data_IF_925812382787
#
_entry.id   IF_925812382787
#
_cell.length_a   1.000
_cell.length_b   1.000
_cell.length_c   1.000
_cell.angle_alpha   90.00
_cell.angle_beta   90.00
_cell.angle_gamma   90.00
#
_symmetry.space_group_name_H-M   'P 1'
#
loop_
_entity.id
_entity.type
_entity.pdbx_description
1 polymer ?
#
# COMPACT_ATOMS: atom_id res chain seq x y z
N UNK A 1 -11.71 -12.10 -14.11
CA UNK A 1 -11.60 -11.47 -12.99
C UNK A 1 -13.09 -10.53 -12.41
N UNK A 2 -13.73 -10.77 -11.54
CA UNK A 2 -14.63 -9.94 -11.12
C UNK A 2 -14.70 -9.04 -10.03
N UNK A 3 -15.56 -7.72 -10.47
CA UNK A 3 -15.52 -6.46 -9.29
C UNK A 3 -15.91 -6.61 -7.92
N UNK A 4 -16.46 -8.44 -7.87
CA UNK A 4 -16.51 -8.87 -5.90
C UNK A 4 -15.06 -9.09 -5.75
N UNK A 5 -14.20 -9.77 -6.15
CA UNK A 5 -12.67 -9.91 -5.99
C UNK A 5 -12.11 -8.42 -5.26
N UNK A 6 -11.76 -7.54 -5.73
CA UNK A 6 -11.22 -6.05 -5.54
C UNK A 6 -12.47 -5.53 -4.24
N UNK A 7 -14.25 -5.74 -4.67
CA UNK A 7 -14.70 -5.17 -3.47
C UNK A 7 -14.24 -5.95 -2.30
N UNK A 8 -14.43 -7.35 -1.97
CA UNK A 8 -14.31 -8.08 -0.59
C UNK A 8 -12.42 -7.52 -0.47
N UNK A 9 -11.28 -7.42 -1.08
CA UNK A 9 -10.44 -6.82 -0.43
C UNK A 9 -10.67 -5.26 0.42
N UNK A 10 -11.16 -4.33 -0.68
CA UNK A 10 -11.71 -2.95 -0.12
C UNK A 10 -12.14 -2.99 1.05
N UNK A 11 -13.24 -4.41 1.21
CA UNK A 11 -13.95 -4.12 3.00
C UNK A 11 -12.32 -4.79 3.66
N UNK A 12 -12.22 -5.73 3.44
CA UNK A 12 -11.05 -5.97 4.20
C UNK A 12 -9.86 -4.79 4.75
N UNK A 13 -9.45 -4.44 3.77
CA UNK A 13 -8.96 -3.43 3.93
C UNK A 13 -9.47 -2.37 4.73
N UNK A 14 -10.32 -1.66 4.42
CA UNK A 14 -11.79 -0.81 5.36
C UNK A 14 -11.57 -1.31 6.96
N UNK A 15 -12.10 -2.52 6.96
CA UNK A 15 -11.49 -2.81 8.25
C UNK A 15 -10.62 -3.00 9.17
N UNK A 16 -9.33 -3.11 8.42
CA UNK A 16 -7.82 -3.47 9.28
C UNK A 16 -7.74 -1.78 9.47
N UNK A 17 -8.52 -0.74 8.61
CA UNK A 17 -8.15 0.68 9.34
C UNK A 17 -9.37 1.11 10.08
N UNK A 18 -10.54 1.03 10.27
CA UNK A 18 -10.86 0.88 11.49
C UNK A 18 -10.64 0.50 12.53
N UNK A 19 -9.94 -0.67 12.64
CA UNK A 19 -9.62 -1.21 14.11
C UNK A 19 -8.27 0.07 14.54
N UNK A 20 -7.65 0.30 13.41
CA UNK A 20 -6.36 1.25 13.62
C UNK A 20 -5.00 0.31 14.17
N UNK A 21 -4.55 1.25 15.15
CA UNK A 21 -2.76 0.32 15.19
C UNK A 21 -1.87 1.42 15.19
N UNK A 22 -0.36 0.63 15.16
CA UNK A 22 0.81 1.66 14.73
C UNK A 22 0.82 1.60 13.14
N UNK A 23 1.19 2.28 12.28
CA UNK A 23 1.17 2.29 10.95
C UNK A 23 1.40 1.00 10.32
N UNK A 24 2.77 0.48 11.00
CA UNK A 24 3.35 -0.67 10.35
C UNK A 24 2.72 -1.82 10.11
N UNK A 25 1.80 -2.25 11.17
CA UNK A 25 0.89 -3.38 11.82
C UNK A 25 -0.01 -3.10 10.73
N UNK A 26 -0.84 -1.58 10.45
CA UNK A 26 -1.70 -1.52 9.53
C UNK A 26 -1.22 -1.46 7.74
N UNK A 27 -0.19 -1.21 7.59
CA UNK A 27 0.15 -1.00 6.35
C UNK A 27 0.53 -2.93 6.13
N UNK A 28 1.39 -3.70 7.01
CA UNK A 28 1.66 -4.70 6.70
C UNK A 28 0.15 -5.82 6.60
N UNK A 29 -1.00 -5.52 6.93
CA UNK A 29 -2.49 -5.89 7.34
C UNK A 29 -2.99 -5.70 6.19
N UNK A 30 -3.09 -4.56 5.47
CA UNK A 30 -3.75 -4.14 4.39
C UNK A 30 -2.81 -5.32 2.99
N UNK A 31 -1.74 -5.30 2.99
CA UNK A 31 -0.78 -5.77 2.10
C UNK A 31 -1.26 -7.09 2.24
N UNK A 32 -1.38 -7.66 3.09
CA UNK A 32 -1.92 -9.05 3.11
C UNK A 32 -3.52 -9.25 2.66
N UNK A 33 -4.21 -8.31 2.79
CA UNK A 33 -5.56 -8.42 2.12
C UNK A 33 -5.59 -8.40 1.06
N UNK A 34 -4.46 -7.86 0.46
CA UNK A 34 -4.37 -7.43 -1.08
C UNK A 34 -4.41 -8.96 -2.21
N UNK A 35 -3.30 -9.34 -0.84
CA UNK A 35 -2.84 -10.81 -1.49
C UNK A 35 -3.66 -11.66 -1.42
N UNK A 36 -4.32 -11.80 -0.45
CA UNK A 36 -5.29 -12.74 -0.27
C UNK A 36 -6.74 -12.83 -1.02
N UNK A 37 -6.97 -11.38 -1.39
CA UNK A 37 -8.17 -11.26 -1.44
C UNK A 37 -8.41 -10.52 -3.36
N UNK A 38 -6.78 -11.12 -4.13
CA UNK A 38 -6.81 -10.86 -4.97
C UNK A 38 -5.58 -11.85 -5.64
N UNK A 39 -6.38 -12.92 -6.16
CA UNK A 39 -5.56 -13.73 -6.30
C UNK A 39 -4.32 -14.18 -7.78
N UNK A 40 -4.85 -13.35 -8.36
CA UNK A 40 -3.50 -13.10 -9.31
C UNK A 40 -2.34 -12.07 -9.43
N UNK A 41 -2.34 -11.75 -8.05
CA UNK A 41 -1.43 -11.08 -7.24
C UNK A 41 -0.48 -11.77 -6.69
N UNK A 42 1.28 -11.72 -7.08
CA UNK A 42 1.80 -12.98 -6.97
C UNK A 42 2.72 -11.74 -5.39
N UNK A 43 2.74 -10.66 -5.81
CA UNK A 43 3.68 -9.63 -4.89
C UNK A 43 3.23 -8.82 -4.60
N UNK A 44 3.09 -8.03 -3.49
CA UNK A 44 3.05 -6.05 -3.11
C UNK A 44 3.59 -6.01 -2.11
N UNK A 45 3.86 -4.63 -2.95
CA UNK A 45 4.66 -3.95 -1.28
C UNK A 45 4.49 -2.47 -1.58
N UNK A 46 4.93 -1.53 -0.63
CA UNK A 46 5.28 -0.18 -0.50
C UNK A 46 6.52 0.20 -0.19
N UNK A 47 6.60 1.25 -0.98
CA UNK A 47 7.96 2.03 -1.00
C UNK A 47 7.65 3.50 -0.51
N UNK A 48 8.58 3.97 0.39
CA UNK A 48 8.54 5.38 0.67
C UNK A 48 9.19 5.80 0.05
N UNK A 49 8.68 7.14 -0.37
CA UNK A 49 9.32 8.61 -0.53
C UNK A 49 10.20 8.99 0.71
N UNK A 50 11.51 8.81 0.56
CA UNK A 50 12.45 9.36 1.22
C UNK A 50 13.44 10.44 0.90
N UNK A 51 13.79 11.37 0.91
CA UNK A 51 14.66 12.82 0.37
C UNK A 51 15.14 12.13 -1.08
N UNK A 52 13.75 11.99 -1.64
CA UNK A 52 13.54 12.20 -3.31
C UNK A 52 13.42 10.28 -3.76
N UNK A 53 14.08 9.62 -2.86
CA UNK A 53 14.44 8.53 -3.44
C UNK A 53 12.87 7.33 -2.77
N UNK A 54 12.60 6.50 -3.27
CA UNK A 54 12.14 5.40 -3.43
C UNK A 54 12.99 4.09 -2.47
N UNK A 55 12.14 3.90 -0.80
CA UNK A 55 12.66 2.90 -0.24
C UNK A 55 11.94 1.98 0.04
N UNK A 56 11.90 0.59 -0.25
CA UNK A 56 11.11 -0.38 0.07
C UNK A 56 10.85 -0.34 1.34
N UNK A 57 9.61 -0.60 2.08
CA UNK A 57 9.21 -0.68 3.44
C UNK A 57 8.34 -2.18 3.46
N UNK A 58 7.27 -2.18 3.89
CA UNK A 58 6.41 -3.76 4.36
C UNK A 58 6.17 -4.01 2.90
N UNK A 59 6.19 -5.44 2.82
CA UNK A 59 5.80 -6.39 1.74
C UNK A 59 5.13 -7.35 1.80
N UNK A 60 4.32 -7.82 1.03
CA UNK A 60 3.74 -9.49 1.62
C UNK A 60 3.71 -10.25 -0.02
N UNK A 61 4.39 -11.83 0.02
CA UNK A 61 3.96 -12.43 -1.55
C UNK A 61 5.96 -12.66 -1.41
N UNK A 62 5.58 -13.34 -2.91
CA UNK A 62 6.77 -13.59 -3.18
C UNK A 62 7.20 -13.63 -4.72
N UNK A 63 6.21 -13.83 -5.32
CA UNK A 63 6.18 -14.09 -6.50
C UNK A 63 6.51 -13.05 -7.40
N UNK A 64 6.68 -13.30 -9.19
CA UNK A 64 6.80 -12.77 -10.46
C UNK A 64 5.54 -12.14 -10.62
N UNK A 65 6.00 -11.42 -11.74
CA UNK A 65 4.81 -11.27 -12.69
C UNK A 65 5.19 -9.18 -13.07
N UNK A 66 3.83 -9.67 -14.16
CA UNK A 66 3.71 -7.77 -14.37
C UNK A 66 3.76 -6.82 -13.53
N UNK A 67 4.73 -5.80 -13.09
CA UNK A 67 4.76 -4.81 -12.19
C UNK A 67 3.43 -3.82 -12.28
N UNK A 68 2.59 -3.51 -11.88
CA UNK A 68 2.33 -2.12 -11.82
C UNK A 68 2.09 -1.72 -10.38
N UNK A 69 1.85 0.24 -10.56
CA UNK A 69 2.33 0.79 -9.49
C UNK A 69 0.94 1.94 -9.49
N UNK A 70 1.02 2.39 -8.08
CA UNK A 70 -0.29 3.39 -8.02
C UNK A 70 0.63 4.60 -7.33
N UNK A 71 0.29 5.83 -7.39
CA UNK A 71 1.46 6.82 -6.65
C UNK A 71 0.28 6.88 -5.55
N UNK A 72 1.17 6.97 -4.02
CA UNK A 72 -0.28 7.49 -2.88
C UNK A 72 0.67 9.19 -2.44
N UNK A 73 -0.34 9.94 -2.83
CA UNK A 73 0.02 11.09 -2.31
C UNK A 73 -0.93 11.53 -0.77
N UNK A 74 -0.48 12.56 -0.16
CA UNK A 74 -0.84 13.05 0.49
C UNK A 74 -1.21 14.64 0.49
N UNK A 75 -1.99 15.08 0.26
CA UNK A 75 -2.75 16.75 0.16
C UNK A 75 -1.54 16.98 -0.60
N UNK A 76 -1.46 16.21 -1.49
CA UNK A 76 -1.10 16.88 -3.05
C UNK A 76 0.56 16.24 -3.38
N UNK A 77 1.16 15.73 -2.43
CA UNK A 77 2.47 15.30 -2.51
C UNK A 77 2.69 13.91 -2.62
N UNK A 78 3.72 13.56 -3.34
CA UNK A 78 3.97 12.05 -3.08
C UNK A 78 4.49 11.88 -2.03
N UNK A 79 4.24 10.82 -1.24
CA UNK A 79 4.75 10.02 -0.25
C UNK A 79 5.41 8.68 0.04
N UNK A 80 4.53 7.78 -1.13
CA UNK A 80 4.70 6.79 -1.20
C UNK A 80 4.35 6.41 -2.62
N UNK A 81 4.72 4.47 -3.01
CA UNK A 81 4.19 3.85 -3.99
C UNK A 81 3.91 2.35 -3.34
N UNK A 82 2.61 2.52 -4.13
CA UNK A 82 1.87 0.93 -3.59
C UNK A 82 2.68 0.35 -5.49
N UNK A 83 3.28 -0.92 -4.84
CA UNK A 83 3.27 -1.75 -5.98
C UNK A 83 2.75 -3.27 -6.22
N UNK A 84 2.34 -3.93 -7.08
CA UNK A 84 1.75 -5.32 -7.19
C UNK A 84 2.65 -5.84 -8.26
N UNK A 85 3.07 -6.97 -8.04
CA UNK A 85 3.12 -7.93 -9.42
C UNK A 85 2.18 -9.14 -9.59
N UNK A 86 1.86 -9.11 -11.24
CA UNK A 86 1.10 -10.22 -11.16
C UNK A 86 0.08 -9.59 -11.77
N UNK A 87 -0.20 -7.98 -12.19
CA UNK A 87 -1.33 -7.65 -12.57
C UNK A 87 -1.63 -7.72 -14.00
N UNK A 88 -2.13 -7.33 -14.41
CA UNK A 88 -2.26 -6.98 -16.06
C UNK A 88 -4.29 -6.99 -16.46
N UNK A 89 -4.86 -6.87 -15.51
CA UNK A 89 -6.05 -6.82 -15.16
C UNK A 89 -7.12 -5.49 -15.56
N UNK A 90 -7.25 -5.37 -16.72
CA UNK A 90 -8.00 -3.77 -16.58
C UNK A 90 -8.52 -2.90 -15.26
N UNK A 91 -8.97 -3.94 -14.65
CA UNK A 91 -9.14 -3.16 -12.97
C UNK A 91 -8.46 -2.79 -12.07
N UNK A 92 -7.09 -3.25 -12.18
CA UNK A 92 -5.74 -3.29 -11.39
C UNK A 92 -5.78 -1.69 -11.11
N UNK A 93 -5.97 -0.69 -11.84
CA UNK A 93 -5.78 0.84 -11.81
C UNK A 93 -6.75 1.03 -10.72
N UNK A 94 -7.90 1.12 -11.31
CA UNK A 94 -8.80 1.67 -10.26
C UNK A 94 -8.60 1.04 -8.88
N UNK A 95 -8.47 -0.20 -8.57
CA UNK A 95 -8.13 -0.65 -7.57
C UNK A 95 -7.22 -0.21 -6.69
N UNK A 96 -5.78 -0.63 -7.77
CA UNK A 96 -5.10 0.38 -6.79
C UNK A 96 -4.77 1.80 -6.22
N UNK A 97 -5.42 2.47 -6.94
CA UNK A 97 -5.52 4.03 -6.55
C UNK A 97 -5.95 3.86 -5.84
N UNK A 98 -7.27 3.37 -5.49
CA UNK A 98 -8.37 3.45 -4.34
C UNK A 98 -7.75 3.04 -2.87
N UNK A 99 -6.62 1.52 -3.12
CA UNK A 99 -5.94 1.37 -2.16
C UNK A 99 -4.96 2.54 -1.40
N UNK A 100 -4.53 3.19 -2.68
CA UNK A 100 -3.57 3.89 -2.59
C UNK A 100 -3.86 5.62 -1.69
N UNK A 101 -4.89 5.48 -2.19
CA UNK A 101 -6.03 6.65 -1.45
C UNK A 101 -5.80 6.37 0.27
N UNK A 102 -6.55 5.09 0.43
CA UNK A 102 -6.87 4.72 1.69
C UNK A 102 -5.74 4.80 2.85
N UNK A 103 -4.52 4.49 2.75
CA UNK A 103 -3.18 4.20 2.81
C UNK A 103 -2.69 5.31 3.38
N UNK A 104 -2.73 6.31 2.62
CA UNK A 104 -1.56 7.35 2.78
C UNK A 104 -1.54 8.66 3.53
N UNK A 105 -2.52 8.64 4.66
CA UNK A 105 -2.27 8.85 6.02
C UNK A 105 -1.34 7.92 6.78
N UNK A 106 -1.16 6.90 6.25
CA UNK A 106 -0.30 5.96 6.98
C UNK A 106 1.28 5.21 6.36
N UNK A 107 1.26 6.28 5.28
CA UNK A 107 2.71 6.46 4.90
C UNK A 107 3.12 7.31 4.80
N UNK A 108 2.62 8.23 5.87
CA UNK A 108 2.64 9.73 6.14
C UNK A 108 3.57 9.05 7.58
N UNK A 109 3.10 8.86 8.01
CA UNK A 109 3.47 8.14 9.55
C UNK A 109 5.11 7.30 9.69
N UNK A 110 5.17 6.11 8.81
CA UNK A 110 6.31 5.72 7.98
C UNK A 110 6.96 6.65 7.88
N UNK A 111 6.63 7.83 7.06
CA UNK A 111 7.80 8.89 6.31
C UNK A 111 8.36 9.82 7.84
N UNK A 112 7.49 10.32 8.80
CA UNK A 112 8.13 10.72 9.64
C UNK A 112 8.54 10.52 10.86
N UNK A 113 8.35 8.91 10.78
CA UNK A 113 9.72 8.25 11.74
C UNK A 113 11.14 8.43 11.42
N UNK A 114 11.16 8.70 10.05
CA UNK A 114 12.71 8.84 9.80
C UNK A 114 12.94 10.38 10.47
N UNK A 115 12.66 11.32 10.78
CA UNK A 115 12.98 12.53 10.84
C UNK A 115 13.15 12.89 12.36
N UNK A 116 12.96 12.77 12.13
CA UNK A 116 12.63 12.71 12.88
C UNK A 116 12.66 12.67 13.97
N UNK A 117 12.63 12.43 14.08
CA UNK A 117 12.75 12.60 14.53
C UNK A 117 11.58 12.55 14.71
N UNK A 118 11.45 12.28 14.79
CA UNK A 118 10.00 12.26 14.82
C UNK A 118 10.79 12.63 15.91
N UNK A 119 11.77 12.77 15.71
CA UNK A 119 12.01 12.67 16.47
C UNK A 119 12.50 13.10 16.63
N UNK A 120 13.10 13.54 16.96
CA UNK A 120 13.78 13.66 17.09
C UNK A 120 14.01 14.05 17.11
N UNK A 121 13.99 14.16 17.31
CA UNK A 121 14.49 13.98 17.54
C UNK A 121 15.20 13.82 17.37
N UNK A 122 15.05 14.39 17.67
CA UNK A 122 15.77 13.92 17.18
C UNK A 122 16.05 14.05 16.73
#
# INVERSE_FOLDING_TARGET
MSADTYSSALDAIEQILDRGGDADDVLRGVLAAILEGVPHYTWVGIAFMEEGRLELGPEAGGGDGEEQRALVTFEGAPVAELIVRGAGAPDDRPFLERVATLVSPYCLVGWDTQGVPWSDVS
#
